data_IF_604697333014
#
_entry.id   IF_604697333014
#
_cell.length_a   1.000
_cell.length_b   1.000
_cell.length_c   1.000
_cell.angle_alpha   90.00
_cell.angle_beta   90.00
_cell.angle_gamma   90.00
#
_symmetry.space_group_name_H-M   'P 1'
#
loop_
_entity.id
_entity.type
_entity.pdbx_description
1 polymer ?
#
# COMPACT_ATOMS: atom_id res chain seq x y z
N UNK A 1 20.57 -2.23 3.56
CA UNK A 1 21.15 -1.47 2.05
C UNK A 1 20.65 -1.98 1.33
N UNK A 2 19.52 -1.42 0.75
CA UNK A 2 18.50 -1.84 -0.45
C UNK A 2 19.43 -1.83 -1.33
N UNK A 3 19.61 -3.23 -1.83
CA UNK A 3 20.21 -4.25 -2.92
C UNK A 3 18.95 -4.24 -4.20
N UNK A 4 18.76 -3.09 -4.66
CA UNK A 4 17.93 -3.45 -6.07
C UNK A 4 18.36 -4.17 -7.11
N UNK A 5 18.15 -5.40 -7.26
CA UNK A 5 18.27 -6.01 -7.80
C UNK A 5 17.61 -6.63 -9.18
N UNK A 6 17.13 -5.21 -9.38
CA UNK A 6 16.06 -5.03 -10.79
C UNK A 6 17.13 -4.92 -11.92
N UNK A 7 17.95 -4.37 -11.96
CA UNK A 7 18.80 -4.31 -12.74
C UNK A 7 19.74 -5.34 -12.72
N UNK A 8 19.83 -6.39 -14.01
CA UNK A 8 20.35 -7.57 -14.37
C UNK A 8 21.80 -7.21 -14.61
N UNK A 9 22.57 -7.53 -13.18
CA UNK A 9 24.17 -6.89 -13.21
C UNK A 9 24.74 -7.13 -14.50
N UNK A 10 24.67 -8.03 -15.28
CA UNK A 10 25.22 -7.94 -16.96
C UNK A 10 25.44 -6.65 -17.40
N UNK A 11 24.20 -5.67 -17.06
CA UNK A 11 24.50 -4.50 -18.07
C UNK A 11 24.86 -3.18 -17.23
N UNK A 12 24.57 -3.22 -16.09
CA UNK A 12 25.07 -1.99 -15.10
C UNK A 12 26.49 -2.43 -14.77
N UNK A 13 27.20 -1.06 -14.99
CA UNK A 13 27.73 -0.39 -14.23
C UNK A 13 28.21 -0.52 -12.81
N UNK A 14 29.48 -0.29 -12.49
CA UNK A 14 29.16 0.04 -10.71
C UNK A 14 28.14 1.24 -10.86
N UNK A 15 27.05 0.64 -9.64
CA UNK A 15 26.41 1.61 -8.66
C UNK A 15 27.01 2.06 -7.50
N UNK A 16 27.00 3.09 -7.77
CA UNK A 16 27.87 4.39 -6.87
C UNK A 16 27.00 5.13 -5.62
N UNK A 17 26.95 4.22 -4.11
CA UNK A 17 26.12 4.64 -3.51
C UNK A 17 26.78 6.32 -2.68
N UNK A 18 25.87 7.11 -2.58
CA UNK A 18 27.11 8.37 -2.06
C UNK A 18 25.93 8.61 -0.78
N UNK A 19 26.73 8.64 0.39
CA UNK A 19 25.63 8.77 1.50
C UNK A 19 26.16 10.04 1.82
N UNK A 20 25.57 11.07 1.79
CA UNK A 20 25.50 12.11 2.64
C UNK A 20 25.24 12.41 3.71
N UNK A 21 26.27 12.36 4.66
CA UNK A 21 26.25 12.56 6.27
C UNK A 21 25.39 13.54 6.82
N UNK A 22 24.56 13.82 7.14
CA UNK A 22 23.76 15.09 7.99
C UNK A 22 23.96 14.40 9.43
N UNK A 23 24.73 14.64 10.45
CA UNK A 23 24.38 13.59 11.69
C UNK A 23 23.95 15.28 12.67
N UNK A 24 23.66 16.26 11.87
CA UNK A 24 23.06 17.17 12.61
C UNK A 24 21.41 16.97 12.53
N UNK A 25 20.99 15.91 11.67
CA UNK A 25 19.86 16.16 11.63
C UNK A 25 18.85 15.00 11.87
N UNK A 26 17.90 14.87 12.44
CA UNK A 26 17.03 13.45 12.78
C UNK A 26 16.76 12.84 11.62
N UNK A 27 17.03 11.35 11.32
CA UNK A 27 17.14 10.60 10.25
C UNK A 27 15.51 10.94 10.13
N UNK A 28 15.37 11.45 8.54
CA UNK A 28 14.35 11.50 7.50
C UNK A 28 14.26 9.53 6.79
N UNK A 29 12.67 9.03 6.78
CA UNK A 29 12.79 8.16 5.81
C UNK A 29 12.83 8.80 4.86
N UNK A 30 13.43 7.86 4.09
CA UNK A 30 13.61 7.84 2.35
C UNK A 30 12.33 7.86 1.62
N UNK A 31 11.46 7.14 2.20
CA UNK A 31 9.98 6.80 1.29
C UNK A 31 10.29 6.85 0.29
N UNK A 32 9.17 7.38 -0.58
CA UNK A 32 9.07 7.72 -1.93
C UNK A 32 9.96 8.69 -3.03
N UNK A 33 10.45 9.42 -2.32
CA UNK A 33 11.45 10.68 -2.84
C UNK A 33 12.16 9.89 -3.54
N UNK A 34 12.74 8.49 -3.25
CA UNK A 34 13.95 8.54 -3.84
C UNK A 34 13.90 7.65 -5.00
N UNK A 35 12.45 7.12 -5.04
CA UNK A 35 11.69 6.33 -6.16
C UNK A 35 11.01 7.17 -7.58
N UNK A 36 10.50 8.67 -6.81
CA UNK A 36 9.85 9.33 -7.83
C UNK A 36 10.36 9.89 -8.90
N UNK A 37 11.55 10.29 -8.56
CA UNK A 37 12.88 10.97 -9.48
C UNK A 37 13.79 9.63 -10.38
N UNK A 38 13.34 8.22 -10.36
CA UNK A 38 14.21 7.32 -11.09
C UNK A 38 14.03 7.39 -12.72
N UNK A 39 12.64 7.37 -12.64
CA UNK A 39 11.76 7.14 -14.25
C UNK A 39 12.40 8.61 -14.97
N UNK A 40 12.94 9.70 -14.77
CA UNK A 40 13.26 11.48 -14.90
C UNK A 40 14.31 10.72 -15.09
N UNK A 41 14.97 10.78 -13.99
CA UNK A 41 17.06 9.97 -14.23
C UNK A 41 17.28 9.32 -15.49
N UNK A 42 16.45 7.97 -15.34
CA UNK A 42 16.47 7.28 -16.36
C UNK A 42 16.50 7.69 -18.07
N UNK A 43 14.87 8.52 -17.96
CA UNK A 43 14.96 9.36 -19.50
C UNK A 43 15.88 10.17 -19.66
N UNK A 44 16.51 11.12 -18.67
CA UNK A 44 17.73 12.22 -18.89
C UNK A 44 18.62 11.66 -19.22
N UNK A 45 18.88 10.24 -18.87
CA UNK A 45 20.03 9.59 -19.03
C UNK A 45 20.66 9.03 -20.52
N UNK A 46 19.43 8.39 -20.77
CA UNK A 46 18.88 8.00 -22.18
C UNK A 46 19.42 9.09 -22.99
N UNK A 47 18.62 10.31 -23.20
CA UNK A 47 18.50 12.06 -23.71
C UNK A 47 20.10 12.23 -23.40
N UNK A 48 20.78 12.17 -22.66
CA UNK A 48 22.52 12.61 -23.01
C UNK A 48 23.03 11.69 -23.62
N UNK A 49 22.68 10.84 -23.28
CA UNK A 49 23.61 9.47 -23.82
C UNK A 49 23.38 9.31 -25.81
N UNK A 50 21.98 9.51 -26.28
CA UNK A 50 22.08 9.32 -27.73
C UNK A 50 20.95 10.35 -28.26
N UNK A 51 20.70 11.71 -27.74
CA UNK A 51 19.67 12.98 -27.87
C UNK A 51 18.40 12.25 -28.37
N UNK A 52 17.95 11.47 -27.82
CA UNK A 52 16.95 10.48 -28.49
C UNK A 52 16.03 11.47 -27.26
N UNK A 53 14.75 12.20 -26.73
CA UNK A 53 13.69 12.22 -25.91
C UNK A 53 13.15 11.02 -25.84
N UNK A 54 12.99 10.14 -24.26
CA UNK A 54 11.60 9.68 -24.09
C UNK A 54 10.76 10.44 -23.01
N UNK A 55 9.76 9.88 -23.03
CA UNK A 55 8.54 11.01 -22.13
C UNK A 55 7.39 9.90 -21.76
N UNK A 56 7.61 8.28 -22.50
CA UNK A 56 6.41 7.78 -21.52
C UNK A 56 7.19 6.30 -21.21
N UNK A 57 6.38 5.76 -20.17
CA UNK A 57 6.98 4.54 -19.40
C UNK A 57 5.83 3.41 -20.19
N UNK A 58 6.56 1.82 -20.12
CA UNK A 58 7.91 1.90 -20.05
C UNK A 58 9.31 1.54 -21.03
N UNK A 59 10.51 1.76 -20.30
CA UNK A 59 11.39 1.91 -20.85
C UNK A 59 11.97 0.63 -21.39
N UNK A 60 10.87 -0.32 -21.93
CA UNK A 60 11.66 -1.39 -22.68
C UNK A 60 12.79 -1.20 -23.33
N UNK A 61 13.37 -1.95 -23.83
CA UNK A 61 14.64 -2.48 -25.02
C UNK A 61 13.86 -1.92 -26.34
N UNK A 62 12.66 -2.57 -26.92
CA UNK A 62 12.34 -2.56 -27.90
C UNK A 62 11.95 -0.90 -28.39
N UNK A 63 11.46 -0.32 -27.35
CA UNK A 63 10.98 1.27 -27.59
C UNK A 63 12.10 1.83 -27.60
N UNK A 64 12.91 1.73 -26.60
CA UNK A 64 14.29 2.67 -26.75
C UNK A 64 14.71 2.10 -28.11
N UNK A 65 15.10 0.79 -28.53
CA UNK A 65 15.50 0.56 -30.29
C UNK A 65 15.16 1.35 -31.05
N UNK A 66 13.52 1.59 -31.35
CA UNK A 66 12.43 1.97 -32.29
C UNK A 66 12.96 3.65 -32.38
N UNK A 67 13.14 4.13 -30.77
CA UNK A 67 13.22 5.62 -30.91
C UNK A 67 15.01 5.77 -31.45
N UNK A 68 15.51 4.89 -31.02
CA UNK A 68 16.77 5.61 -31.64
C UNK A 68 16.72 5.07 -33.02
N UNK A 69 16.61 4.46 -33.75
CA UNK A 69 16.32 4.09 -34.92
C UNK A 69 15.32 5.40 -35.97
N UNK A 70 14.95 6.23 -35.34
CA UNK A 70 14.07 7.49 -35.93
C UNK A 70 12.82 6.58 -36.08
N UNK A 71 12.49 5.40 -35.87
CA UNK A 71 11.25 5.02 -36.05
C UNK A 71 10.08 5.96 -35.11
N UNK A 72 9.14 6.44 -35.66
CA UNK A 72 8.26 7.65 -35.19
C UNK A 72 7.37 7.05 -34.03
N UNK A 73 7.97 7.35 -33.13
CA UNK A 73 6.85 6.74 -31.68
C UNK A 73 5.27 7.31 -31.96
N UNK A 74 4.65 5.73 -32.58
CA UNK A 74 3.31 6.39 -32.93
C UNK A 74 3.01 6.96 -31.31
N UNK A 75 2.69 8.51 -31.49
CA UNK A 75 1.68 9.01 -30.37
C UNK A 75 0.95 8.00 -30.25
N UNK A 76 0.60 7.42 -28.89
CA UNK A 76 -0.95 6.60 -28.54
C UNK A 76 -1.95 7.84 -29.15
N UNK A 77 -2.66 7.06 -30.11
CA UNK A 77 -3.33 8.28 -30.89
C UNK A 77 -4.30 8.78 -29.62
N UNK A 78 -4.41 9.69 -29.34
CA UNK A 78 -4.58 10.35 -27.95
C UNK A 78 -6.09 9.86 -27.99
N UNK A 79 -6.33 9.40 -26.73
CA UNK A 79 -7.52 8.39 -26.47
C UNK A 79 -8.45 9.52 -26.57
N UNK A 80 -9.03 9.12 -27.39
CA UNK A 80 -10.04 10.22 -27.74
C UNK A 80 -10.66 11.24 -26.81
N UNK A 81 -10.52 12.12 -26.54
CA UNK A 81 -10.80 13.23 -25.89
C UNK A 81 -12.50 12.59 -25.32
N UNK A 82 -11.92 12.26 -23.91
CA UNK A 82 -13.78 11.45 -23.13
C UNK A 82 -14.63 12.21 -24.04
N UNK A 83 -15.01 11.64 -25.10
CA UNK A 83 -16.53 12.37 -25.64
C UNK A 83 -17.19 12.81 -24.77
N UNK A 84 -17.12 14.23 -24.47
CA UNK A 84 -17.92 15.26 -23.26
C UNK A 84 -18.91 14.25 -22.72
N UNK A 85 -18.11 14.16 -21.56
CA UNK A 85 -19.60 13.37 -20.24
C UNK A 85 -21.01 13.86 -20.76
N UNK A 86 -21.67 12.64 -21.17
CA UNK A 86 -23.10 13.46 -21.85
C UNK A 86 -23.70 14.22 -20.40
N UNK A 87 -23.13 15.42 -21.35
CA UNK A 87 -23.93 16.61 -19.73
C UNK A 87 -25.27 15.89 -19.42
N UNK A 88 -25.10 15.59 -18.63
CA UNK A 88 -26.13 15.28 -16.96
C UNK A 88 -27.11 16.77 -17.30
N UNK A 89 -28.68 16.66 -18.08
CA UNK A 89 -29.37 17.72 -18.21
C UNK A 89 -29.50 17.48 -16.83
N UNK A 90 -29.12 18.18 -16.14
CA UNK A 90 -30.11 18.08 -14.51
C UNK A 90 -31.74 18.66 -14.70
N UNK A 91 -31.61 19.34 -15.60
CA UNK A 91 -32.90 19.78 -15.72
C UNK A 91 -33.95 18.40 -16.38
N UNK A 92 -33.43 17.62 -17.15
CA UNK A 92 -34.50 16.25 -17.72
C UNK A 92 -34.76 15.42 -16.41
N UNK A 93 -33.81 15.49 -15.39
CA UNK A 93 -33.78 14.37 -14.53
C UNK A 93 -34.48 14.44 -13.06
N UNK A 94 -34.25 16.90 -13.11
CA UNK A 94 -35.21 16.91 -11.94
C UNK A 94 -36.71 18.04 -11.98
N UNK A 95 -37.41 16.92 -12.95
CA UNK A 95 -38.86 17.15 -13.31
C UNK A 95 -39.77 16.91 -11.82
N UNK A 96 -39.83 16.62 -10.63
CA UNK A 96 -40.81 16.37 -9.54
C UNK A 96 -41.99 15.71 -9.77
N UNK A 97 -42.77 16.22 -10.85
CA UNK A 97 -44.10 16.63 -11.56
C UNK A 97 -44.62 15.91 -12.80
N UNK A 98 -43.28 15.10 -13.34
CA UNK A 98 -43.30 14.37 -14.43
C UNK A 98 -43.64 12.82 -13.88
N UNK A 99 -45.07 13.32 -13.53
CA UNK A 99 -45.99 11.84 -13.56
C UNK A 99 -45.49 11.08 -12.63
N UNK A 100 -46.23 9.45 -12.09
CA UNK A 100 -46.00 8.29 -11.28
C UNK A 100 -44.80 7.71 -11.73
N UNK A 101 -43.94 8.06 -13.12
CA UNK A 101 -42.96 7.17 -13.88
C UNK A 101 -41.56 8.38 -12.65
N UNK A 102 -41.77 9.57 -12.34
CA UNK A 102 -40.82 10.50 -11.92
C UNK A 102 -40.51 10.41 -10.24
N UNK A 103 -41.54 9.39 -9.80
CA UNK A 103 -41.91 9.31 -7.99
C UNK A 103 -41.18 8.20 -7.99
N UNK A 104 -41.06 7.57 -8.85
CA UNK A 104 -40.93 5.88 -8.36
C UNK A 104 -39.27 5.85 -9.36
N UNK A 105 -38.70 6.73 -10.15
CA UNK A 105 -37.26 6.82 -9.90
C UNK A 105 -36.59 8.02 -9.19
N UNK A 106 -37.08 8.52 -8.64
CA UNK A 106 -36.84 9.40 -7.42
C UNK A 106 -36.43 8.56 -6.51
N UNK A 107 -37.50 7.40 -6.38
CA UNK A 107 -37.46 6.94 -4.66
C UNK A 107 -36.23 5.94 -5.21
N UNK A 108 -35.86 5.03 -5.83
CA UNK A 108 -35.59 4.26 -6.35
C UNK A 108 -33.94 4.90 -6.00
N UNK A 109 -33.61 6.11 -6.78
CA UNK A 109 -32.26 7.16 -6.60
C UNK A 109 -31.98 7.11 -5.26
N UNK A 110 -33.06 7.19 -4.62
CA UNK A 110 -33.03 7.97 -2.87
C UNK A 110 -32.17 6.68 -2.58
N UNK A 111 -33.33 5.33 -2.81
CA UNK A 111 -32.75 3.91 -2.11
C UNK A 111 -31.69 3.87 -2.21
N UNK A 112 -31.08 3.98 -3.43
CA UNK A 112 -29.62 3.03 -3.93
C UNK A 112 -28.89 4.13 -3.39
N UNK A 113 -29.12 5.30 -3.05
CA UNK A 113 -28.00 6.53 -2.39
C UNK A 113 -27.74 5.50 -0.82
N UNK A 114 -29.29 5.59 -0.60
CA UNK A 114 -28.96 5.08 1.52
C UNK A 114 -28.46 3.59 1.21
N UNK A 115 -28.51 2.85 -0.01
CA UNK A 115 -28.18 1.57 0.64
C UNK A 115 -26.62 1.69 0.23
N UNK A 116 -25.87 2.46 -1.01
CA UNK A 116 -24.53 2.82 -0.74
C UNK A 116 -23.59 3.81 -0.11
N UNK A 117 -24.59 4.27 0.57
CA UNK A 117 -24.65 5.51 2.28
C UNK A 117 -24.64 3.88 2.95
N UNK A 118 -25.58 3.02 3.87
CA UNK A 118 -25.29 2.29 4.42
C UNK A 118 -24.40 1.60 4.18
N UNK A 119 -23.81 0.84 3.03
CA UNK A 119 -22.78 0.41 2.82
C UNK A 119 -21.27 0.85 3.18
N UNK A 120 -21.29 1.85 2.97
CA UNK A 120 -19.92 2.70 3.15
C UNK A 120 -19.88 2.86 4.46
N UNK A 121 -20.93 2.98 5.48
CA UNK A 121 -20.88 3.56 6.89
C UNK A 121 -20.86 2.44 7.97
N UNK A 122 -21.53 1.01 7.39
CA UNK A 122 -21.62 0.29 8.46
C UNK A 122 -20.41 -0.91 8.52
N UNK A 123 -20.06 -0.81 9.56
CA UNK A 123 -19.01 -1.34 10.13
C UNK A 123 -18.68 -2.96 9.41
N UNK A 124 -17.46 -3.12 9.32
CA UNK A 124 -17.21 -4.76 8.84
C UNK A 124 -17.41 -5.79 10.15
N UNK A 125 -18.16 -6.77 9.36
CA UNK A 125 -18.45 -7.73 10.38
C UNK A 125 -16.93 -7.84 10.90
N UNK A 126 -17.25 -7.80 12.72
CA UNK A 126 -16.39 -8.07 13.33
C UNK A 126 -15.39 -10.28 13.21
N UNK A 127 -14.96 -10.61 12.87
CA UNK A 127 -13.65 -11.33 13.10
C UNK A 127 -13.50 -12.00 14.74
N UNK A 128 -13.93 -12.83 14.79
CA UNK A 128 -13.78 -13.51 16.65
C UNK A 128 -12.17 -13.85 16.85
N UNK A 129 -11.95 -13.69 17.79
CA UNK A 129 -10.27 -14.07 18.25
C UNK A 129 -10.38 -15.82 18.84
N UNK A 130 -9.32 -15.29 18.37
CA UNK A 130 -8.84 -17.16 18.26
C UNK A 130 -7.26 -16.87 19.63
N UNK A 131 -7.37 -18.63 20.12
CA UNK A 131 -6.36 -19.05 20.94
C UNK A 131 -4.99 -18.37 19.78
N UNK A 132 -4.07 -17.95 20.82
CA UNK A 132 -2.33 -17.96 20.06
C UNK A 132 -2.51 -19.09 19.40
N UNK A 133 -1.98 -19.15 18.09
CA UNK A 133 -1.50 -19.92 17.44
C UNK A 133 0.39 -21.02 17.91
N UNK A 134 0.06 -22.22 18.33
CA UNK A 134 1.69 -22.15 18.69
C UNK A 134 2.49 -21.95 17.62
N UNK A 135 3.78 -21.64 17.59
CA UNK A 135 5.08 -21.42 17.04
C UNK A 135 5.23 -22.73 16.07
N UNK A 136 5.17 -24.05 16.52
CA UNK A 136 5.36 -24.98 16.14
C UNK A 136 4.73 -25.31 15.11
N UNK A 137 3.65 -24.94 14.50
CA UNK A 137 2.56 -25.44 13.57
C UNK A 137 3.32 -24.70 12.31
N UNK A 138 3.88 -24.07 12.50
CA UNK A 138 4.66 -23.23 10.92
C UNK A 138 6.37 -23.44 10.87
N UNK A 139 6.44 -23.91 9.88
CA UNK A 139 7.85 -24.25 9.44
C UNK A 139 8.84 -23.52 9.03
N UNK A 140 10.37 -23.88 9.98
CA UNK A 140 11.31 -22.66 9.97
C UNK A 140 11.67 -22.30 8.61
N UNK A 141 11.29 -22.64 7.96
CA UNK A 141 11.19 -22.23 6.06
C UNK A 141 10.16 -21.12 6.46
N UNK A 142 8.83 -21.13 6.43
CA UNK A 142 7.88 -20.25 6.40
C UNK A 142 8.24 -18.97 7.17
N UNK A 143 8.77 -19.43 9.15
CA UNK A 143 8.75 -17.70 9.45
C UNK A 143 10.64 -17.32 9.36
N UNK A 144 11.36 -17.88 8.52
CA UNK A 144 12.18 -17.06 7.72
C UNK A 144 11.97 -16.84 6.56
N UNK A 145 10.72 -17.00 5.86
CA UNK A 145 10.40 -16.18 4.30
C UNK A 145 9.64 -14.99 5.31
N UNK A 146 8.70 -14.95 5.78
CA UNK A 146 8.05 -13.80 6.57
C UNK A 146 9.09 -12.96 7.83
N UNK A 147 10.08 -13.28 7.90
CA UNK A 147 11.02 -12.46 8.26
C UNK A 147 11.49 -11.42 7.18
N UNK A 148 11.86 -12.04 6.30
CA UNK A 148 12.36 -11.27 5.02
C UNK A 148 11.29 -10.54 4.30
N UNK A 149 10.06 -11.03 4.71
CA UNK A 149 8.68 -10.32 4.29
C UNK A 149 8.59 -8.57 5.17
N UNK A 150 8.66 -9.07 6.31
CA UNK A 150 8.59 -7.82 7.57
C UNK A 150 9.81 -6.75 7.34
N UNK A 151 11.10 -8.00 7.10
CA UNK A 151 12.16 -6.01 6.63
C UNK A 151 11.96 -5.71 5.27
N UNK A 152 11.24 -6.51 4.39
CA UNK A 152 11.08 -5.62 3.13
C UNK A 152 9.77 -4.76 3.25
N UNK A 153 9.00 -4.97 4.20
CA UNK A 153 7.31 -3.83 4.51
C UNK A 153 7.81 -3.06 5.14
N UNK A 154 9.37 -2.91 6.20
CA UNK A 154 9.28 -1.62 7.11
C UNK A 154 8.37 -2.01 8.16
N UNK A 155 7.81 -3.59 9.12
CA UNK A 155 7.01 -3.16 9.82
C UNK A 155 7.56 -2.55 11.03
N UNK A 156 9.03 -3.14 11.53
CA UNK A 156 9.41 -2.75 12.81
C UNK A 156 9.62 -1.36 13.04
N UNK A 157 9.54 -0.47 11.58
CA UNK A 157 10.34 1.14 11.19
C UNK A 157 8.88 1.74 11.95
N UNK A 158 7.82 1.36 11.69
CA UNK A 158 6.36 1.98 11.87
C UNK A 158 6.30 1.73 13.55
N UNK A 159 6.43 0.35 13.66
CA UNK A 159 5.73 -0.39 14.90
C UNK A 159 6.57 -0.95 16.13
N UNK A 160 7.69 -0.06 15.89
CA UNK A 160 8.95 0.61 17.24
C UNK A 160 8.81 1.55 17.93
N UNK A 161 8.98 1.82 19.08
CA UNK A 161 8.96 2.96 19.58
C UNK A 161 10.47 3.69 19.31
N UNK A 162 10.79 4.48 19.92
CA UNK A 162 12.37 5.08 19.95
C UNK A 162 13.12 4.04 21.19
N UNK A 163 13.76 3.76 21.07
CA UNK A 163 14.83 2.76 22.16
C UNK A 163 13.31 1.24 22.32
N UNK A 164 12.07 1.05 21.91
CA UNK A 164 11.32 0.31 22.33
C UNK A 164 11.94 -1.24 21.55
N UNK A 165 10.60 -2.32 21.88
CA UNK A 165 10.84 -3.76 21.93
C UNK A 165 10.33 -3.62 20.20
N UNK A 166 10.96 -4.17 18.91
CA UNK A 166 10.68 -4.62 18.08
C UNK A 166 9.48 -4.88 17.59
N UNK A 167 8.53 -4.14 17.41
CA UNK A 167 6.74 -4.61 16.67
C UNK A 167 6.34 -4.53 18.20
N UNK A 168 6.65 -4.10 18.82
CA UNK A 168 5.55 -3.46 20.17
C UNK A 168 5.24 -2.25 20.24
N UNK A 169 5.12 -2.11 19.44
CA UNK A 169 3.88 -0.39 18.93
C UNK A 169 4.65 0.50 19.59
N UNK A 170 3.85 1.67 19.60
CA UNK A 170 4.31 3.33 20.64
C UNK A 170 4.66 3.61 19.67
N UNK A 171 5.24 3.47 18.30
CA UNK A 171 5.94 5.17 17.88
C UNK A 171 4.63 6.19 17.63
N UNK A 172 4.95 7.42 18.05
CA UNK A 172 4.34 8.26 17.55
C UNK A 172 4.60 8.99 15.88
N UNK A 173 3.37 8.96 15.00
CA UNK A 173 3.88 9.61 13.98
C UNK A 173 2.47 10.64 13.71
N UNK A 174 3.34 11.81 13.65
CA UNK A 174 2.57 13.02 13.46
C UNK A 174 1.76 13.32 12.36
N UNK A 175 0.09 13.19 12.11
CA UNK A 175 -0.69 13.98 11.11
C UNK A 175 -1.11 15.11 11.28
N UNK A 176 -1.85 15.50 9.99
CA UNK A 176 -2.29 16.72 10.09
C UNK A 176 -3.79 17.06 11.12
N UNK A 177 -4.08 15.98 11.86
CA UNK A 177 -5.06 15.68 12.54
C UNK A 177 -4.77 15.65 13.76
N UNK A 178 -3.24 15.25 14.00
CA UNK A 178 -2.98 14.79 15.34
C UNK A 178 -1.73 14.37 15.29
N UNK A 179 -1.23 13.68 16.76
CA UNK A 179 -0.42 12.31 16.61
C UNK A 179 -1.27 11.05 17.05
N UNK A 180 -0.51 10.13 15.92
CA UNK A 180 -0.98 8.84 16.16
C UNK A 180 -0.10 8.09 16.76
N UNK A 181 -0.25 6.64 17.48
CA UNK A 181 0.51 5.78 17.70
C UNK A 181 0.70 4.97 17.27
N UNK A 182 1.56 4.33 16.19
CA UNK A 182 1.70 2.50 15.78
C UNK A 182 1.38 1.04 17.11
N UNK A 183 0.07 0.75 16.57
CA UNK A 183 -0.07 -0.42 17.24
C UNK A 183 0.62 -1.84 17.73
N UNK A 184 1.10 -2.25 18.89
CA UNK A 184 1.81 -3.37 18.62
C UNK A 184 1.49 -4.88 17.71
N UNK A 185 2.42 -5.24 17.41
CA UNK A 185 1.85 -6.10 16.30
C UNK A 185 2.94 -7.54 16.35
N UNK A 186 3.64 -7.60 17.98
CA UNK A 186 3.43 -9.32 18.38
C UNK A 186 2.33 -9.99 19.02
N UNK A 187 2.83 -11.04 18.91
CA UNK A 187 1.65 -12.09 19.20
C UNK A 187 1.45 -11.83 20.42
N UNK A 188 1.24 -10.81 21.69
CA UNK A 188 0.61 -10.54 22.60
C UNK A 188 -0.91 -10.61 22.38
N UNK A 189 -2.02 -10.72 23.21
CA UNK A 189 -2.84 -11.57 22.70
C UNK A 189 -3.65 -10.24 23.38
N UNK A 190 -3.36 -9.29 24.22
CA UNK A 190 -3.98 -8.19 25.00
C UNK A 190 -3.93 -7.15 23.82
N UNK A 191 -2.82 -6.98 23.83
CA UNK A 191 -2.37 -5.76 23.58
C UNK A 191 -1.63 -5.80 21.91
N UNK A 192 -1.42 -7.01 21.25
CA UNK A 192 -1.16 -7.06 20.12
C UNK A 192 -2.22 -7.63 18.73
N UNK A 193 -1.64 -8.71 18.32
CA UNK A 193 -2.16 -9.64 17.04
C UNK A 193 -2.09 -11.05 18.15
N UNK A 194 -2.04 -11.11 18.83
CA UNK A 194 -1.83 -12.86 19.64
C UNK A 194 -3.11 -13.39 19.25
N UNK A 195 -4.47 -12.86 19.37
CA UNK A 195 -5.56 -13.14 19.44
C UNK A 195 -6.52 -12.98 17.61
N UNK A 196 -5.38 -12.65 16.96
CA UNK A 196 -6.23 -12.49 15.25
C UNK A 196 -6.07 -14.14 14.62
N UNK A 197 -7.20 -14.27 13.84
CA UNK A 197 -7.25 -15.37 13.09
C UNK A 197 -5.98 -14.98 12.02
N UNK A 198 -5.74 -16.13 11.33
CA UNK A 198 -5.07 -15.47 9.65
C UNK A 198 -6.24 -14.78 8.73
N UNK A 199 -7.54 -14.94 8.96
CA UNK A 199 -8.11 -13.75 8.08
C UNK A 199 -8.45 -12.73 8.61
N UNK A 200 -8.43 -12.61 10.00
CA UNK A 200 -8.33 -11.14 10.34
C UNK A 200 -7.51 -10.54 10.43
N UNK A 201 -6.35 -10.81 9.62
CA UNK A 201 -4.93 -10.31 9.58
C UNK A 201 -4.92 -9.88 8.17
N UNK A 202 -5.26 -11.00 7.68
CA UNK A 202 -5.15 -11.00 5.78
C UNK A 202 -5.89 -9.61 5.43
N UNK A 203 -7.16 -9.87 6.22
CA UNK A 203 -8.25 -8.90 5.61
C UNK A 203 -7.70 -7.10 6.15
N UNK A 204 -7.16 -7.26 7.35
CA UNK A 204 -6.16 -5.93 7.80
C UNK A 204 -5.19 -5.48 6.87
N UNK A 205 -4.23 -6.50 6.56
CA UNK A 205 -3.08 -5.97 5.57
C UNK A 205 -3.37 -5.77 3.82
N UNK A 206 -4.87 -6.59 3.45
CA UNK A 206 -5.33 -6.28 2.13
C UNK A 206 -6.08 -5.02 2.15
N UNK A 207 -7.00 -4.63 2.84
CA UNK A 207 -8.20 -4.09 2.96
C UNK A 207 -8.37 -3.10 3.71
N UNK A 208 -7.20 -2.94 4.85
CA UNK A 208 -6.86 -1.77 6.01
C UNK A 208 -8.31 -1.91 6.97
N UNK A 209 -8.93 -3.57 7.01
CA UNK A 209 -9.94 -3.59 7.91
C UNK A 209 -9.59 -3.57 9.19
N UNK A 210 -9.41 -3.64 10.69
CA UNK A 210 -9.01 -4.18 11.57
C UNK A 210 -10.16 -5.41 11.88
N UNK A 211 -9.14 -6.06 13.18
CA UNK A 211 -10.21 -7.54 13.09
C UNK A 211 -12.23 -7.17 13.58
N UNK A 212 -11.91 -6.16 14.81
CA UNK A 212 -13.00 -5.95 14.99
C UNK A 212 -13.96 -4.75 13.86
N UNK A 213 -13.35 -4.95 12.61
CA UNK A 213 -14.21 -4.41 11.86
C UNK A 213 -14.71 -2.74 11.61
N UNK A 214 -13.80 -2.31 12.27
CA UNK A 214 -13.29 -0.33 11.89
C UNK A 214 -12.25 -0.57 10.70
N UNK A 215 -12.03 0.76 10.65
CA UNK A 215 -11.25 1.08 9.38
C UNK A 215 -10.21 1.36 10.05
N UNK A 216 -8.82 0.70 9.54
CA UNK A 216 -7.53 0.94 10.25
C UNK A 216 -7.28 2.77 9.49
N UNK A 217 -6.45 3.18 10.57
CA UNK A 217 -6.15 4.64 10.15
C UNK A 217 -5.04 4.81 8.61
N UNK A 218 -5.60 5.38 7.73
CA UNK A 218 -4.88 5.66 6.27
C UNK A 218 -2.91 5.74 6.30
N UNK A 219 -2.40 5.96 7.30
CA UNK A 219 -0.69 6.15 7.90
C UNK A 219 -0.54 4.48 7.20
N UNK A 220 -1.29 3.42 7.40
CA UNK A 220 -1.13 1.80 7.42
C UNK A 220 -1.76 1.85 5.90
N UNK A 221 -0.49 1.72 4.62
CA UNK A 221 -0.03 1.49 3.52
C UNK A 221 -0.97 0.18 2.78
N UNK A 222 -1.91 -0.26 3.07
CA UNK A 222 -2.33 -1.39 2.75
C UNK A 222 -2.55 -1.70 1.10
N UNK A 223 -2.82 -0.58 0.07
CA UNK A 223 -3.05 -0.98 -0.75
C UNK A 223 -1.66 -1.66 -1.41
N UNK A 224 -0.62 -1.55 -1.30
CA UNK A 224 1.12 -2.36 -1.58
C UNK A 224 0.75 -3.76 -1.07
N UNK A 225 0.35 -3.60 0.31
CA UNK A 225 0.41 -5.24 0.48
C UNK A 225 -0.88 -6.04 -0.05
N UNK A 226 -2.24 -5.32 -0.70
CA UNK A 226 -3.23 -5.71 -1.20
C UNK A 226 -2.67 -7.02 -1.89
N UNK A 227 -1.55 -6.74 -3.19
CA UNK A 227 -0.99 -7.26 -4.15
C UNK A 227 0.13 -8.61 -3.72
N UNK A 228 0.44 -8.66 -1.95
CA UNK A 228 1.07 -9.91 -1.47
C UNK A 228 0.26 -11.10 -2.28
N UNK A 229 1.42 -12.14 -2.50
CA UNK A 229 0.73 -13.18 -2.44
C UNK A 229 0.17 -14.39 -1.35
N UNK A 230 -1.14 -14.72 -1.69
CA UNK A 230 -1.28 -15.87 -0.01
C UNK A 230 -0.20 -16.51 0.69
N UNK A 231 0.73 -17.25 -0.27
CA UNK A 231 1.66 -17.48 0.19
C UNK A 231 2.82 -16.93 1.18
N UNK A 232 2.75 -15.85 0.70
CA UNK A 232 4.11 -14.65 1.13
C UNK A 232 3.16 -14.16 2.43
N UNK A 233 1.90 -13.71 1.76
CA UNK A 233 1.00 -13.19 3.39
C UNK A 233 0.48 -14.24 4.37
N UNK A 234 0.88 -15.95 4.36
CA UNK A 234 0.58 -16.82 5.09
C UNK A 234 2.18 -16.51 5.85
N UNK A 235 3.08 -16.80 5.33
CA UNK A 235 4.34 -16.53 5.77
C UNK A 235 4.23 -15.61 6.52
N UNK A 236 4.45 -14.32 6.31
CA UNK A 236 4.19 -12.72 7.28
C UNK A 236 3.53 -12.68 8.35
N UNK A 237 2.30 -13.42 8.21
CA UNK A 237 1.24 -13.61 9.27
C UNK A 237 2.25 -14.72 10.45
N UNK A 238 2.89 -16.16 9.80
CA UNK A 238 3.63 -17.17 10.25
C UNK A 238 4.81 -16.37 11.29
N UNK A 239 5.95 -15.57 10.52
CA UNK A 239 6.61 -14.89 11.40
C UNK A 239 6.12 -14.43 12.84
N UNK A 240 5.31 -13.02 12.39
CA UNK A 240 4.57 -12.35 13.03
C UNK A 240 3.86 -13.31 14.24
N UNK A 241 3.53 -14.30 14.42
CA UNK A 241 3.13 -14.89 15.50
C UNK A 241 3.73 -16.03 15.92
N UNK A 242 5.39 -16.54 15.75
CA UNK A 242 6.28 -17.14 16.14
C UNK A 242 6.97 -16.09 17.39
N UNK A 243 7.13 -14.90 16.76
CA UNK A 243 7.68 -13.68 17.82
C UNK A 243 7.52 -13.80 19.38
N UNK A 244 8.20 -13.31 20.18
CA UNK A 244 8.02 -13.48 21.35
C UNK A 244 7.00 -12.38 21.83
N UNK A 245 6.17 -12.98 22.72
CA UNK A 245 4.71 -11.77 23.02
C UNK A 245 5.54 -10.66 23.67
N UNK A 246 4.84 -9.29 23.49
CA UNK A 246 5.13 -8.20 24.27
C UNK A 246 3.81 -7.81 24.61
N UNK A 247 3.42 -7.50 25.95
CA UNK A 247 2.83 -6.67 26.42
C UNK A 247 3.18 -5.40 26.43
N UNK A 248 2.42 -4.26 25.32
CA UNK A 248 2.77 -2.64 25.29
C UNK A 248 1.32 -2.34 25.09
N UNK A 249 0.78 -1.73 25.82
CA UNK A 249 0.24 -1.04 25.65
C UNK A 249 0.22 0.39 24.72
N UNK A 250 -0.64 1.08 24.18
CA UNK A 250 -0.12 2.22 22.74
C UNK A 250 -0.87 3.19 23.70
N UNK A 251 -0.42 4.18 23.66
CA UNK A 251 -0.30 5.58 24.58
C UNK A 251 -1.95 5.63 23.35
#
# INVERSE_FOLDING_TARGET
>A
VLRIELIRASAAGDIDVLMLPRPDQPPLGVGESASVPSAAAIANAIFDATGVRFRELPFTPERILRGLRGEEQATPEALPAPTSAPQLDLNKWWNPFAGRRGVLGTAAALCAAAIGIGAAVLPWRAIAPIARPDASVYSAATIARGQQLAALGDCAVCHTAANGIPNAGGRALQTPFGTIHATNITPDVETGIGAWSYPAFERAMREGIHRDGRHLYPAFPYPHFAKTTDADMQALYAYLMAQAPVRAETP
#
